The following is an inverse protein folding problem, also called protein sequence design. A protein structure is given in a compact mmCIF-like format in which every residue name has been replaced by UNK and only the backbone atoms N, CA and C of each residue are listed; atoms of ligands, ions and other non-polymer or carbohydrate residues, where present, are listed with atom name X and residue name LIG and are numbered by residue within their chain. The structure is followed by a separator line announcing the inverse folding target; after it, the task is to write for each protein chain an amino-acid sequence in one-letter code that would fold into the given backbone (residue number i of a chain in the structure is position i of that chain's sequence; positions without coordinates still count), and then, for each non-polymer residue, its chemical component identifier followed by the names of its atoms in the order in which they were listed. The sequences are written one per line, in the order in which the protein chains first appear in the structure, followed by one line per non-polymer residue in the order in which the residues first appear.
data_IF_459268210634
#
_entry.id   IF_459268210634
#
_cell.length_a   1.000
_cell.length_b   1.000
_cell.length_c   1.000
_cell.angle_alpha   90.00
_cell.angle_beta   90.00
_cell.angle_gamma   90.00
#
_symmetry.space_group_name_H-M   'P 1'
#
loop_
_entity.id
_entity.type
_entity.pdbx_description
1 polymer ?
#
# COMPACT_ATOMS: atom_id res chain seq x y z
N UNK A 1 5.69 18.49 -9.31
CA UNK A 1 5.90 18.38 -7.89
C UNK A 1 5.90 19.82 -7.68
N UNK A 2 4.70 20.56 -7.00
CA UNK A 2 4.99 21.77 -6.11
C UNK A 2 5.80 21.27 -5.23
N UNK A 3 7.08 21.74 -5.10
CA UNK A 3 8.35 21.65 -4.45
C UNK A 3 7.90 22.28 -2.60
N UNK A 4 7.02 23.54 -3.05
CA UNK A 4 6.94 24.38 -2.38
C UNK A 4 5.74 24.08 -0.81
N UNK A 5 6.62 24.04 0.39
CA UNK A 5 7.67 25.19 0.58
C UNK A 5 9.38 24.64 0.46
N UNK A 6 9.50 23.23 0.17
CA UNK A 6 10.85 22.97 -0.46
C UNK A 6 11.30 23.44 -1.80
N UNK A 7 12.43 23.16 -1.87
CA UNK A 7 13.29 22.99 -2.91
C UNK A 7 13.11 21.42 -3.52
N UNK A 8 13.42 21.07 -4.73
CA UNK A 8 13.45 20.00 -5.44
C UNK A 8 14.63 19.09 -4.66
N UNK A 9 13.65 17.98 -4.21
CA UNK A 9 14.95 17.39 -3.43
C UNK A 9 16.09 16.68 -4.41
N UNK A 10 17.27 16.87 -3.67
CA UNK A 10 18.74 16.96 -4.67
C UNK A 10 18.84 15.04 -3.97
N UNK A 11 18.48 14.48 -2.83
CA UNK A 11 18.99 13.08 -2.88
C UNK A 11 17.58 12.18 -3.14
N UNK A 12 18.12 11.04 -3.27
CA UNK A 12 16.91 9.68 -3.23
C UNK A 12 16.08 9.74 -1.63
N UNK A 13 17.24 10.09 -0.67
CA UNK A 13 16.22 9.57 0.91
C UNK A 13 15.80 11.15 1.60
N UNK A 14 16.38 11.90 0.67
CA UNK A 14 15.26 13.21 0.84
C UNK A 14 13.86 13.70 0.34
N UNK A 15 13.63 12.96 -1.26
CA UNK A 15 12.68 12.72 -1.73
C UNK A 15 11.45 12.17 -0.99
N UNK A 16 12.46 10.76 -0.94
CA UNK A 16 11.67 9.44 0.17
C UNK A 16 10.80 9.58 1.25
N UNK A 17 11.68 10.74 2.52
CA UNK A 17 10.89 11.25 3.94
C UNK A 17 10.03 12.42 3.38
N UNK A 18 10.11 12.58 2.09
CA UNK A 18 9.33 13.85 1.97
C UNK A 18 7.86 13.50 1.38
N UNK A 19 7.95 12.17 0.97
CA UNK A 19 6.71 11.99 0.21
C UNK A 19 6.32 10.82 1.32
N UNK A 20 6.63 10.25 2.26
CA UNK A 20 6.08 9.99 3.15
C UNK A 20 5.85 10.85 4.35
N UNK A 21 5.72 12.24 4.62
CA UNK A 21 5.53 13.04 5.10
C UNK A 21 4.61 13.66 4.60
N UNK A 22 4.24 14.14 3.17
CA UNK A 22 3.23 14.08 2.35
C UNK A 22 1.56 13.43 2.92
N UNK A 23 2.55 11.70 2.83
CA UNK A 23 1.18 10.70 3.04
C UNK A 23 0.61 10.97 4.72
N UNK A 24 1.36 11.36 5.04
CA UNK A 24 1.23 11.58 6.86
C UNK A 24 0.18 12.29 6.99
N UNK A 25 0.86 14.14 6.35
CA UNK A 25 -0.13 14.78 6.83
C UNK A 25 -0.95 15.52 5.74
N UNK A 26 -1.04 15.01 5.02
CA UNK A 26 -1.96 15.45 3.36
C UNK A 26 -3.29 14.90 4.27
N UNK A 27 -4.71 16.24 3.73
CA UNK A 27 -5.99 16.18 4.75
C UNK A 27 -6.65 15.62 3.38
N UNK A 28 -6.78 14.37 3.34
CA UNK A 28 -7.01 13.59 1.98
C UNK A 28 -8.37 13.44 2.33
N UNK A 29 -9.47 13.95 3.31
CA UNK A 29 -10.56 14.12 3.04
C UNK A 29 -11.52 15.87 2.81
N UNK A 30 -10.35 16.36 2.74
CA UNK A 30 -10.77 18.24 2.97
C UNK A 30 -9.60 18.93 1.74
N UNK A 31 -8.67 18.09 0.43
CA UNK A 31 -8.91 18.43 -0.72
C UNK A 31 -7.98 17.55 -1.21
N UNK A 32 -8.14 18.53 -2.58
CA UNK A 32 -7.72 17.28 -3.54
C UNK A 32 -6.14 17.74 -3.77
N UNK A 33 -4.95 16.04 -4.01
CA UNK A 33 -4.18 16.18 -4.46
C UNK A 33 -3.66 16.58 -5.85
N UNK A 34 -3.90 17.95 -6.02
CA UNK A 34 -3.53 18.10 -7.47
C UNK A 34 -1.47 17.74 -7.66
N UNK A 35 -1.17 16.83 -8.82
CA UNK A 35 -0.08 17.30 -9.51
C UNK A 35 -0.09 17.27 -10.53
N UNK A 36 0.64 18.73 -10.74
CA UNK A 36 1.19 19.67 -11.91
C UNK A 36 2.56 19.68 -11.98
N UNK A 37 3.05 18.85 -13.14
CA UNK A 37 4.36 18.60 -13.26
C UNK A 37 5.20 19.53 -14.22
N UNK A 38 4.23 20.22 -15.21
CA UNK A 38 4.72 20.88 -16.41
C UNK A 38 3.94 22.24 -16.56
N UNK A 39 3.19 22.52 -15.14
CA UNK A 39 2.50 23.60 -15.54
C UNK A 39 1.36 23.54 -16.48
N UNK A 40 0.45 22.87 -16.56
CA UNK A 40 -0.36 22.16 -17.83
C UNK A 40 -1.56 22.53 -17.20
N UNK A 41 -1.77 22.64 -16.02
CA UNK A 41 -3.28 23.27 -15.68
C UNK A 41 -3.39 24.93 -15.88
N UNK A 42 -4.52 25.44 -16.27
CA UNK A 42 -5.07 27.00 -16.51
C UNK A 42 -5.84 26.86 -15.16
N UNK A 43 -6.32 28.18 -14.69
CA UNK A 43 -6.91 28.41 -13.47
C UNK A 43 -8.74 27.96 -13.71
N UNK A 44 -8.97 27.89 -14.66
CA UNK A 44 -10.31 26.96 -14.73
C UNK A 44 -10.11 25.45 -14.82
N UNK A 45 -9.14 24.51 -14.94
CA UNK A 45 -8.80 23.59 -14.40
C UNK A 45 -8.67 22.90 -13.02
N UNK A 46 -8.10 24.33 -12.14
CA UNK A 46 -8.39 24.10 -10.73
C UNK A 46 -9.51 23.86 -10.42
N UNK A 47 -10.21 24.93 -10.65
CA UNK A 47 -11.88 25.41 -10.51
C UNK A 47 -12.12 23.87 -10.86
N UNK A 48 -12.37 23.80 -11.64
CA UNK A 48 -12.95 22.18 -12.61
C UNK A 48 -12.63 20.93 -11.64
N UNK A 49 -11.24 20.94 -11.63
CA UNK A 49 -10.92 19.70 -10.45
C UNK A 49 -11.60 19.86 -8.80
N UNK A 50 -11.64 21.26 -8.18
CA UNK A 50 -12.41 21.58 -6.99
C UNK A 50 -13.95 21.07 -6.92
N UNK A 51 -14.60 21.52 -7.90
CA UNK A 51 -16.33 21.39 -7.91
C UNK A 51 -16.23 19.66 -8.59
N UNK A 52 -15.46 18.70 -9.07
CA UNK A 52 -15.35 17.80 -8.95
C UNK A 52 -15.00 16.73 -7.72
N UNK A 53 -14.06 17.09 -6.62
CA UNK A 53 -13.73 16.89 -5.73
C UNK A 53 -14.92 17.12 -4.71
N UNK A 54 -16.44 18.10 -4.72
CA UNK A 54 -16.79 18.41 -3.78
C UNK A 54 -18.09 17.82 -4.23
N UNK A 55 -18.18 17.55 -5.30
CA UNK A 55 -19.76 16.91 -6.43
C UNK A 55 -19.45 15.41 -5.69
N UNK A 56 -18.15 15.03 -5.88
CA UNK A 56 -18.24 13.47 -5.45
C UNK A 56 -18.27 13.25 -3.68
N UNK A 57 -18.37 14.14 -3.00
CA UNK A 57 -17.87 13.99 -1.60
C UNK A 57 -18.55 12.37 -0.89
N UNK A 58 -19.64 11.91 -1.51
CA UNK A 58 -20.09 10.49 -0.78
C UNK A 58 -19.75 9.44 -1.57
N UNK A 59 -19.00 9.74 -3.14
CA UNK A 59 -18.48 8.67 -3.66
C UNK A 59 -16.94 8.59 -4.38
N UNK A 60 -16.05 9.82 -3.68
CA UNK A 60 -14.83 9.97 -3.75
C UNK A 60 -13.74 9.10 -3.62
N UNK A 61 -13.32 8.87 -3.88
CA UNK A 61 -11.81 7.91 -3.47
C UNK A 61 -11.08 7.99 -2.21
N UNK A 62 -10.30 7.54 -1.49
CA UNK A 62 -9.69 7.58 -0.38
C UNK A 62 -9.08 9.01 -0.43
N UNK A 63 -8.24 8.61 -1.40
CA UNK A 63 -7.17 9.57 -2.14
C UNK A 63 -7.66 10.15 -3.58
N UNK A 64 -8.53 11.59 -3.52
CA UNK A 64 -8.31 12.22 -4.49
C UNK A 64 -6.78 12.90 -5.31
N UNK A 65 -6.62 12.33 -6.11
CA UNK A 65 -5.24 12.86 -7.37
C UNK A 65 -5.86 13.45 -8.46
N UNK A 66 -5.39 14.94 -8.74
CA UNK A 66 -5.77 15.01 -10.48
C UNK A 66 -4.46 15.40 -11.02
N UNK A 67 -4.57 14.71 -11.96
CA UNK A 67 -3.55 15.45 -13.09
C UNK A 67 -3.78 15.90 -14.25
N UNK A 68 -2.72 16.35 -15.07
CA UNK A 68 -3.44 16.76 -16.68
C UNK A 68 -3.89 15.79 -17.90
N UNK A 69 -3.51 14.10 -16.76
CA UNK A 69 -4.15 12.98 -17.40
C UNK A 69 -5.23 12.88 -16.71
N UNK A 70 -5.88 12.81 -15.82
CA UNK A 70 -7.18 12.64 -15.25
C UNK A 70 -6.88 13.46 -13.69
N UNK A 71 -8.66 14.43 -14.15
CA UNK A 71 -8.98 15.42 -13.50
C UNK A 71 -9.66 14.56 -12.37
N UNK A 72 -10.31 13.75 -12.50
CA UNK A 72 -11.30 13.61 -11.94
C UNK A 72 -10.86 12.35 -10.99
N UNK A 73 -9.62 11.78 -10.68
CA UNK A 73 -9.07 10.81 -10.19
C UNK A 73 -9.92 9.63 -10.75
N UNK A 74 -10.10 9.20 -11.72
CA UNK A 74 -10.88 8.13 -12.07
C UNK A 74 -9.93 6.92 -12.31
N UNK A 75 -8.81 7.24 -12.23
CA UNK A 75 -8.14 6.08 -13.47
C UNK A 75 -7.18 5.35 -12.47
N UNK A 76 -6.53 6.05 -11.11
CA UNK A 76 -5.70 5.65 -10.66
C UNK A 76 -6.05 4.97 -8.82
N UNK A 77 -7.56 5.89 -8.21
CA UNK A 77 -8.01 5.96 -7.03
C UNK A 77 -8.79 5.47 -6.67
N UNK A 78 -10.09 5.27 -7.74
CA UNK A 78 -11.19 4.99 -7.39
C UNK A 78 -11.58 3.15 -7.02
N UNK A 79 -10.44 2.32 -7.32
CA UNK A 79 -10.83 0.77 -7.14
C UNK A 79 -9.64 0.78 -5.94
N UNK A 80 -8.89 1.57 -5.38
CA UNK A 80 -8.01 1.32 -4.35
C UNK A 80 -6.83 2.82 -4.46
N UNK A 81 -6.71 3.47 -2.85
CA UNK A 81 -6.70 2.57 -1.77
C UNK A 81 -8.42 2.75 -1.33
N UNK A 82 -8.70 1.92 -0.43
CA UNK A 82 -10.32 2.37 0.51
C UNK A 82 -9.73 2.80 1.84
N UNK A 83 -10.43 3.12 2.38
CA UNK A 83 -10.45 4.24 3.40
C UNK A 83 -9.46 3.32 4.88
N UNK A 84 -9.74 2.40 4.67
CA UNK A 84 -9.24 1.17 5.80
C UNK A 84 -7.60 1.28 5.22
N UNK A 85 -7.20 0.65 4.11
CA UNK A 85 -6.20 1.10 3.71
C UNK A 85 -5.32 2.16 4.02
N UNK A 86 -5.88 3.32 3.26
CA UNK A 86 -5.71 4.92 3.35
C UNK A 86 -5.17 5.35 5.10
N UNK A 87 -6.03 4.62 5.70
CA UNK A 87 -5.84 4.34 7.52
C UNK A 87 -4.04 3.97 7.83
N UNK A 88 -4.33 3.21 6.99
CA UNK A 88 -2.83 2.09 7.00
C UNK A 88 -1.92 2.65 6.35
N UNK A 89 -1.82 3.22 5.27
CA UNK A 89 -0.97 3.83 4.79
C UNK A 89 -0.69 4.99 5.62
N UNK A 90 -1.49 5.70 6.36
CA UNK A 90 -0.99 7.33 6.75
C UNK A 90 0.15 6.72 7.74
N UNK A 91 -0.69 5.28 9.13
CA UNK A 91 0.26 4.46 9.94
C UNK A 91 1.64 4.08 9.20
N UNK A 92 1.97 4.07 8.10
CA UNK A 92 3.43 3.08 7.78
C UNK A 92 3.79 4.70 7.46
N UNK A 93 2.92 5.35 7.00
CA UNK A 93 4.03 6.42 6.42
C UNK A 93 4.96 7.38 7.87
N UNK A 94 3.82 7.17 8.38
CA UNK A 94 4.50 8.09 10.14
C UNK A 94 5.34 7.12 10.60
N UNK A 95 5.16 5.99 10.75
CA UNK A 95 6.32 5.18 11.52
C UNK A 95 7.41 5.19 11.06
N UNK A 96 7.81 5.00 9.12
CA UNK A 96 8.26 4.74 8.42
C UNK A 96 9.47 6.11 8.47
N UNK A 97 8.63 7.56 8.77
CA UNK A 97 9.30 8.80 8.47
C UNK A 97 10.19 8.74 9.65
N UNK A 98 9.41 8.95 11.22
CA UNK A 98 10.11 8.86 12.18
C UNK A 98 11.38 8.13 12.37
N UNK A 99 11.26 6.66 11.85
CA UNK A 99 12.59 5.41 12.04
C UNK A 99 13.56 6.22 11.09
N UNK A 100 13.06 6.40 9.60
CA UNK A 100 14.37 7.45 8.44
C UNK A 100 15.03 8.51 9.15
N UNK A 101 14.21 9.68 9.81
CA UNK A 101 14.85 10.48 10.77
C UNK A 101 15.99 10.14 11.32
N UNK A 102 15.88 8.66 12.40
CA UNK A 102 16.77 8.56 13.46
C UNK A 102 17.82 7.39 12.43
N UNK A 103 17.57 7.20 11.48
CA UNK A 103 18.64 6.11 10.50
C UNK A 103 19.62 7.16 10.20
N UNK A 104 19.13 8.63 9.47
CA UNK A 104 19.54 9.47 8.80
C UNK A 104 20.39 10.81 10.21
N UNK A 105 20.22 10.21 11.41
CA UNK A 105 21.04 10.90 12.67
C UNK A 105 21.78 9.71 12.74
N UNK A 106 22.20 8.89 12.50
CA UNK A 106 23.27 7.87 12.80
C UNK A 106 22.76 6.99 13.91
N UNK A 107 21.35 7.12 14.41
CA UNK A 107 21.04 6.41 15.65
C UNK A 107 21.47 4.47 15.64
N UNK A 108 20.71 4.40 14.69
CA UNK A 108 20.85 2.70 14.39
C UNK A 108 21.12 2.36 13.08
N UNK A 109 22.19 2.39 12.35
CA UNK A 109 22.35 2.04 10.85
C UNK A 109 21.83 0.74 10.37
N UNK A 110 22.09 -0.69 11.76
CA UNK A 110 21.81 -1.70 11.58
C UNK A 110 19.82 -1.70 10.69
N UNK A 111 19.09 -1.28 10.82
CA UNK A 111 17.89 -1.12 11.10
C UNK A 111 17.14 -0.19 9.79
N UNK A 112 18.35 -0.43 8.72
CA UNK A 112 18.03 0.51 7.34
C UNK A 112 16.77 -0.38 6.95
N UNK A 113 16.87 -2.13 6.68
CA UNK A 113 16.24 -2.87 6.57
C UNK A 113 14.91 -2.83 6.75
N UNK A 114 14.66 -2.62 7.78
CA UNK A 114 13.51 -2.81 8.49
C UNK A 114 12.39 -1.54 8.06
N UNK A 115 12.60 -0.67 7.44
CA UNK A 115 11.82 0.17 6.44
C UNK A 115 10.56 -0.20 5.70
N UNK A 116 11.48 -1.29 4.91
CA UNK A 116 10.90 -2.27 3.98
C UNK A 116 10.45 -3.56 3.87
N UNK A 117 10.32 -4.06 5.49
CA UNK A 117 9.53 -4.85 5.94
C UNK A 117 8.17 -4.60 6.36
N UNK A 118 7.46 -5.15 6.55
CA UNK A 118 5.81 -5.36 6.32
C UNK A 118 5.64 -5.71 8.06
N UNK A 119 4.77 -4.70 9.00
CA UNK A 119 4.42 -4.94 9.96
C UNK A 119 3.57 -6.63 10.31
N UNK A 120 3.84 -7.83 10.83
CA UNK A 120 3.06 -9.07 10.46
C UNK A 120 2.18 -8.54 11.80
N UNK A 121 2.03 -7.66 13.03
CA UNK A 121 1.38 -7.27 13.99
C UNK A 121 -0.08 -7.09 13.70
N UNK A 122 -0.09 -6.52 12.46
CA UNK A 122 -1.63 -5.95 11.79
C UNK A 122 -2.52 -6.95 11.37
N UNK A 123 -2.39 -8.27 10.77
CA UNK A 123 -2.99 -9.53 10.42
C UNK A 123 -3.31 -10.32 11.35
N UNK A 124 -4.77 -10.91 10.66
CA UNK A 124 -5.07 -11.95 11.54
C UNK A 124 -4.67 -13.38 11.56
N UNK A 125 -4.45 -13.31 9.90
CA UNK A 125 -3.67 -14.65 9.50
C UNK A 125 -2.25 -14.10 8.37
N UNK A 126 -1.44 -14.93 8.87
CA UNK A 126 0.04 -14.55 7.57
C UNK A 126 0.16 -16.10 7.06
N UNK A 127 0.43 -16.49 5.97
CA UNK A 127 0.50 -17.31 5.03
C UNK A 127 2.48 -17.27 4.85
N UNK A 128 2.93 -18.01 5.32
CA UNK A 128 4.44 -17.79 4.47
C UNK A 128 4.70 -18.82 3.52
N UNK A 129 4.69 -18.30 2.42
CA UNK A 129 5.02 -19.37 1.46
C UNK A 129 6.79 -19.72 1.25
N UNK A 130 6.98 -21.00 0.84
CA UNK A 130 8.11 -21.52 0.84
C UNK A 130 9.04 -20.44 0.03
N UNK A 131 10.46 -20.19 0.10
CA UNK A 131 10.99 -19.52 -0.75
C UNK A 131 11.24 -20.45 -2.04
N UNK A 132 11.89 -21.71 -2.27
CA UNK A 132 11.94 -22.91 -2.96
C UNK A 132 10.97 -23.01 -4.28
N UNK A 133 9.10 -22.81 -3.58
CA UNK A 133 8.37 -22.67 -4.82
C UNK A 133 7.88 -21.52 -5.47
N UNK A 134 8.94 -19.88 -5.24
CA UNK A 134 8.66 -19.29 -5.78
C UNK A 134 9.14 -19.20 -7.28
N UNK A 135 8.66 -18.67 -8.19
CA UNK A 135 9.34 -18.64 -9.68
C UNK A 135 10.56 -17.79 -9.71
N UNK A 136 11.10 -17.18 -8.55
CA UNK A 136 12.36 -16.01 -8.35
C UNK A 136 12.51 -16.08 -6.88
N UNK A 137 13.28 -17.04 -6.86
CA UNK A 137 13.51 -17.17 -5.07
C UNK A 137 14.39 -16.14 -4.49
N UNK A 138 15.45 -16.04 -6.02
CA UNK A 138 16.84 -15.01 -5.40
C UNK A 138 16.44 -13.31 -5.48
N UNK A 139 14.77 -12.76 -5.79
CA UNK A 139 14.63 -11.51 -5.83
C UNK A 139 13.70 -11.29 -4.73
N UNK A 140 13.55 -12.09 -3.44
CA UNK A 140 13.67 -11.97 -2.09
C UNK A 140 14.23 -11.11 -1.25
N UNK A 141 14.17 -9.62 -1.52
CA UNK A 141 15.01 -8.45 -0.14
C UNK A 141 14.84 -8.87 0.76
N UNK A 142 13.63 -8.88 1.48
CA UNK A 142 13.54 -8.70 2.71
C UNK A 142 12.64 -9.97 3.70
N UNK A 143 13.17 -10.89 4.72
CA UNK A 143 12.94 -12.24 4.89
C UNK A 143 11.77 -11.30 6.27
N UNK A 144 10.36 -11.51 6.40
CA UNK A 144 9.80 -11.55 7.22
C UNK A 144 10.18 -12.02 8.25
N UNK A 145 10.33 -12.13 9.78
CA UNK A 145 10.39 -12.90 10.87
C UNK A 145 8.88 -12.95 11.61
N UNK A 146 8.81 -14.32 11.88
CA UNK A 146 7.08 -14.42 12.07
C UNK A 146 7.40 -15.62 13.56
N UNK A 147 7.25 -14.97 14.43
CA UNK A 147 7.86 -15.77 15.81
C UNK A 147 6.55 -16.91 15.64
N UNK A 148 5.45 -16.56 14.94
CA UNK A 148 4.90 -18.14 15.02
C UNK A 148 4.41 -18.45 13.16
N UNK A 149 4.61 -19.42 13.83
CA UNK A 149 4.49 -20.47 12.44
C UNK A 149 3.43 -21.90 12.14
N UNK A 150 2.19 -21.90 11.66
CA UNK A 150 1.62 -23.52 11.39
C UNK A 150 1.96 -23.67 10.18
N UNK A 151 2.78 -25.04 10.34
CA UNK A 151 2.79 -25.17 8.70
C UNK A 151 1.63 -26.07 8.17
N UNK A 152 1.22 -25.41 7.02
CA UNK A 152 -0.28 -26.06 6.45
C UNK A 152 0.29 -26.42 4.93
N UNK A 153 0.21 -27.88 4.85
CA UNK A 153 0.93 -28.41 3.43
C UNK A 153 -0.46 -28.53 2.82
N UNK A 154 -0.20 -27.66 1.83
CA UNK A 154 -1.15 -27.93 0.65
C UNK A 154 -0.65 -28.85 -0.42
N UNK A 155 -1.96 -29.56 -0.89
CA UNK A 155 -1.58 -30.75 -1.79
C UNK A 155 -1.42 -30.09 -3.58
N UNK A 156 -0.44 -30.81 -4.09
CA UNK A 156 -0.58 -30.32 -5.61
C UNK A 156 -1.52 -29.60 -5.80
N UNK A 157 -1.41 -28.88 -7.05
CA UNK A 157 -2.75 -28.27 -7.55
C UNK A 157 -3.37 -28.65 -8.17
N UNK A 158 -4.36 -29.27 -8.17
CA UNK A 158 -4.99 -30.06 -9.30
C UNK A 158 -5.08 -28.87 -10.46
N UNK A 159 -5.95 -29.80 -11.54
CA UNK A 159 -6.04 -28.75 -13.18
C UNK A 159 -6.98 -27.60 -12.92
N UNK A 160 -7.84 -27.30 -11.35
CA UNK A 160 -8.30 -26.30 -11.24
C UNK A 160 -7.67 -24.88 -10.78
N UNK A 161 -6.36 -25.04 -10.26
CA UNK A 161 -5.23 -24.28 -9.79
C UNK A 161 -5.15 -23.05 -10.84
N UNK A 162 -5.66 -22.00 -10.55
CA UNK A 162 -5.20 -21.10 -11.29
C UNK A 162 -4.58 -20.24 -10.41
N UNK A 163 -3.12 -19.97 -10.97
CA UNK A 163 -1.84 -19.29 -9.73
C UNK A 163 -2.62 -17.74 -10.12
N UNK A 164 -3.16 -17.03 -10.97
CA UNK A 164 -3.54 -15.73 -11.50
C UNK A 164 -4.75 -15.21 -10.39
N UNK A 165 -5.29 -16.09 -9.68
CA UNK A 165 -6.54 -15.80 -8.72
C UNK A 165 -6.43 -14.43 -8.65
N UNK A 166 -6.80 -13.50 -9.32
CA UNK A 166 -7.63 -12.26 -8.49
C UNK A 166 -8.70 -12.83 -7.28
N UNK A 167 -8.46 -11.85 -6.18
CA UNK A 167 -8.71 -12.08 -4.71
C UNK A 167 -10.51 -11.29 -4.92
N UNK A 168 -11.02 -11.10 -6.25
CA UNK A 168 -12.48 -11.12 -5.65
C UNK A 168 -13.46 -11.67 -4.74
N UNK A 169 -13.14 -12.96 -4.47
CA UNK A 169 -14.32 -14.19 -4.30
C UNK A 169 -14.09 -14.39 -2.83
N UNK A 170 -13.24 -13.02 -1.96
CA UNK A 170 -14.00 -12.98 -0.54
C UNK A 170 -14.10 -11.80 0.31
N UNK A 171 -14.58 -11.38 -1.32
CA UNK A 171 -16.53 -10.39 -1.31
C UNK A 171 -17.67 -11.12 -1.34
N UNK A 172 -18.07 -11.33 -0.25
CA UNK A 172 -19.52 -11.61 -0.06
C UNK A 172 -20.50 -12.56 -0.66
N UNK A 173 -20.05 -13.75 -0.28
CA UNK A 173 -21.48 -14.15 -0.68
C UNK A 173 -21.20 -15.60 1.09
N UNK A 174 -22.52 -15.15 1.97
CA UNK A 174 -22.91 -15.50 2.80
C UNK A 174 -23.37 -17.41 2.91
N UNK A 175 -22.52 -17.98 2.08
CA UNK A 175 -22.74 -19.41 2.18
C UNK A 175 -21.27 -19.83 3.22
N UNK A 176 -21.40 -20.39 4.27
CA UNK A 176 -20.80 -20.99 5.25
C UNK A 176 -20.20 -22.77 4.69
N UNK A 177 -20.57 -23.35 3.42
CA UNK A 177 -20.50 -24.81 3.16
C UNK A 177 -19.72 -24.77 1.74
N UNK A 178 -19.28 -23.50 1.36
CA UNK A 178 -18.28 -23.91 -0.02
C UNK A 178 -17.27 -23.93 0.65
N UNK A 179 -16.45 -25.07 1.47
CA UNK A 179 -15.54 -25.51 1.91
C UNK A 179 -13.88 -25.11 0.91
N UNK A 180 -13.28 -24.34 2.13
CA UNK A 180 -11.75 -24.61 2.69
C UNK A 180 -11.55 -26.06 2.74
N UNK A 181 -11.75 -26.74 2.06
CA UNK A 181 -11.20 -28.25 2.64
C UNK A 181 -9.88 -27.66 2.99
N UNK A 182 -9.41 -27.69 4.16
CA UNK A 182 -7.86 -27.55 4.65
C UNK A 182 -7.98 -28.90 5.47
N UNK A 183 -7.00 -30.16 4.95
CA UNK A 183 -6.40 -31.42 4.97
C UNK A 183 -5.39 -31.25 5.99
N UNK A 184 -5.72 -32.01 7.22
CA UNK A 184 -4.89 -32.49 7.92
C UNK A 184 -3.41 -31.86 8.69
N UNK A 185 -3.92 -31.17 9.90
CA UNK A 185 -2.92 -30.90 10.92
C UNK A 185 -2.12 -32.28 11.14
N UNK A 186 -0.77 -32.30 11.18
CA UNK A 186 0.01 -33.12 12.29
C UNK A 186 0.83 -32.56 13.15
N UNK A 187 1.02 -32.89 14.24
CA UNK A 187 1.42 -32.53 15.33
C UNK A 187 3.05 -32.81 14.63
N UNK A 188 3.82 -31.96 15.44
CA UNK A 188 5.76 -32.21 15.25
C UNK A 188 6.39 -33.13 16.31
N UNK A 189 6.70 -33.83 15.91
CA UNK A 189 7.29 -35.14 17.06
C UNK A 189 8.67 -34.43 17.62
#
# INVERSE_FOLDING_TARGET
MRSAPYSPPLSRVTGFIRFLLLIRDYAWNFKPLIVDLNEDFTSKDYELIMDEFHAGNKTNPAMFIASPYDMRSHTWTVASPDQFSLKRLVAYARTSAELLEKLIEGDMPERWPSIFCTPSNLYDIILKVQPQRLSHPHRVLFSVDVKSTVKVTVKAPGDEFNPWLLLPALKGDSDPEKSFSLVSTQPAA
#
